data_IF_033138680625
#
_entry.id   IF_033138680625
#
_cell.length_a   1.000
_cell.length_b   1.000
_cell.length_c   1.000
_cell.angle_alpha   90.00
_cell.angle_beta   90.00
_cell.angle_gamma   90.00
#
_symmetry.space_group_name_H-M   'P 1'
#
loop_
_entity.id
_entity.type
_entity.pdbx_description
1 polymer ?
#
# COMPACT_ATOMS: atom_id res chain seq x y z
N UNK A 1 9.95 -1.55 -21.25
CA UNK A 1 10.70 -2.94 -21.05
C UNK A 1 9.86 -4.29 -21.86
N UNK A 2 10.98 -4.77 -22.29
CA UNK A 2 10.58 -6.12 -23.42
C UNK A 2 10.49 -7.85 -22.32
N UNK A 3 11.29 -7.80 -21.57
CA UNK A 3 11.32 -8.82 -20.67
C UNK A 3 11.85 -8.15 -19.10
N UNK A 4 11.03 -8.80 -18.53
CA UNK A 4 11.43 -8.38 -16.61
C UNK A 4 12.69 -8.95 -16.24
N UNK A 5 13.36 -8.13 -15.51
CA UNK A 5 14.65 -9.16 -14.99
C UNK A 5 14.14 -8.96 -13.40
N UNK A 6 13.29 -8.74 -12.53
CA UNK A 6 12.66 -9.10 -11.42
C UNK A 6 10.92 -8.76 -11.25
N UNK A 7 10.18 -10.02 -10.56
CA UNK A 7 8.88 -9.41 -9.95
C UNK A 7 8.82 -7.87 -9.48
N UNK A 8 9.70 -7.25 -9.14
CA UNK A 8 9.52 -6.33 -8.53
C UNK A 8 9.59 -5.39 -10.13
N UNK A 9 9.87 -5.16 -10.68
CA UNK A 9 10.06 -4.46 -12.57
C UNK A 9 8.62 -4.38 -12.96
N UNK A 10 7.67 -5.53 -12.75
CA UNK A 10 6.12 -5.79 -13.03
C UNK A 10 5.32 -4.86 -12.28
N UNK A 11 5.73 -4.25 -11.08
CA UNK A 11 5.03 -3.47 -10.19
C UNK A 11 4.71 -2.21 -11.10
N UNK A 12 3.23 -2.03 -11.11
CA UNK A 12 2.64 -0.45 -11.33
C UNK A 12 2.47 -0.70 -13.01
N UNK A 13 2.09 0.29 -13.63
CA UNK A 13 1.66 -0.34 -14.82
C UNK A 13 0.05 -0.50 -14.86
N UNK A 14 -0.54 -0.43 -14.34
CA UNK A 14 -1.44 -1.45 -14.20
C UNK A 14 -2.73 -0.92 -14.98
N UNK A 15 -4.12 -1.67 -15.92
CA UNK A 15 -4.04 -0.86 -16.77
C UNK A 15 -5.40 -0.21 -16.12
N UNK A 16 -6.34 0.47 -16.90
CA UNK A 16 -7.63 0.88 -16.40
C UNK A 16 -8.53 -0.03 -17.58
N UNK A 17 -10.24 0.22 -16.83
CA UNK A 17 -11.11 -0.91 -17.03
C UNK A 17 -12.49 0.25 -17.11
N UNK A 18 -12.78 0.81 -18.10
CA UNK A 18 -14.30 0.88 -18.28
C UNK A 18 -15.26 -0.11 -17.59
N UNK A 19 -16.12 0.62 -16.73
CA UNK A 19 -17.46 0.13 -16.32
C UNK A 19 -18.45 0.17 -17.27
N UNK A 20 -19.21 -0.74 -17.56
CA UNK A 20 -20.51 -0.56 -18.74
C UNK A 20 -21.47 -0.72 -18.25
N UNK A 21 -22.05 -2.03 -17.51
CA UNK A 21 -23.34 -2.08 -16.92
C UNK A 21 -23.93 -1.67 -15.68
N UNK A 22 -22.49 -1.29 -14.76
CA UNK A 22 -22.79 -0.70 -13.67
C UNK A 22 -22.64 0.55 -13.42
N UNK A 23 -22.50 1.18 -14.39
CA UNK A 23 -22.71 2.76 -14.85
C UNK A 23 -23.86 3.28 -15.73
N UNK A 24 -24.37 1.77 -16.09
CA UNK A 24 -25.32 2.06 -17.09
C UNK A 24 -26.18 2.99 -16.35
N UNK A 25 -26.46 3.89 -17.78
CA UNK A 25 -27.31 5.46 -17.20
C UNK A 25 -27.20 6.25 -16.59
N UNK A 26 -25.39 6.56 -16.13
CA UNK A 26 -24.84 7.57 -15.84
C UNK A 26 -24.55 8.53 -16.57
N UNK A 27 -24.32 9.94 -16.16
CA UNK A 27 -23.97 10.64 -17.27
C UNK A 27 -22.63 10.86 -17.64
N UNK A 28 -21.97 10.15 -16.98
CA UNK A 28 -20.29 10.31 -16.79
C UNK A 28 -19.66 9.12 -17.06
N UNK A 29 -18.91 9.08 -17.65
CA UNK A 29 -17.80 7.68 -17.56
C UNK A 29 -17.02 7.35 -16.31
N UNK A 30 -17.13 5.98 -16.26
CA UNK A 30 -16.07 5.47 -14.60
C UNK A 30 -15.76 4.11 -15.27
N UNK A 31 -14.39 4.44 -15.07
CA UNK A 31 -13.00 3.95 -15.33
C UNK A 31 -12.17 3.48 -14.12
N UNK A 32 -11.60 2.14 -13.86
CA UNK A 32 -11.71 1.31 -12.36
C UNK A 32 -9.96 1.61 -13.16
N UNK A 33 -8.90 2.11 -12.18
CA UNK A 33 -7.66 1.56 -12.14
C UNK A 33 -7.39 0.51 -11.54
N UNK A 34 -7.20 -0.68 -12.42
CA UNK A 34 -7.02 -2.12 -11.68
C UNK A 34 -5.61 -2.63 -10.87
N UNK A 35 -5.51 -1.46 -9.59
CA UNK A 35 -4.25 -2.31 -8.68
C UNK A 35 -4.25 -3.88 -7.93
N UNK A 36 -5.41 -4.41 -8.24
CA UNK A 36 -5.20 -5.81 -8.10
C UNK A 36 -4.71 -6.82 -9.13
N UNK A 37 -3.98 -6.38 -10.20
CA UNK A 37 -2.75 -7.02 -11.41
C UNK A 37 -1.76 -6.31 -11.21
N UNK A 38 -1.27 -5.75 -10.30
CA UNK A 38 -0.11 -6.07 -9.07
C UNK A 38 0.82 -7.70 -8.71
N UNK A 39 1.76 -7.85 -8.87
CA UNK A 39 1.80 -8.92 -8.78
C UNK A 39 1.35 -9.81 -7.19
N UNK A 40 1.85 -8.93 -6.28
CA UNK A 40 1.21 -9.43 -5.28
C UNK A 40 -0.78 -9.06 -5.22
N UNK A 41 -1.33 -8.81 -5.89
CA UNK A 41 -2.66 -9.02 -6.24
C UNK A 41 -3.46 -7.27 -5.55
N UNK A 42 -2.16 -6.31 -5.23
CA UNK A 42 -2.36 -4.94 -4.53
C UNK A 42 -2.07 -3.90 -5.09
N UNK A 43 -2.65 -2.81 -4.29
CA UNK A 43 -2.12 -1.41 -4.80
C UNK A 43 -0.46 -1.15 -3.52
N UNK A 44 -0.42 -2.20 -2.46
CA UNK A 44 0.57 -1.91 -1.55
C UNK A 44 2.01 -2.84 -2.15
N UNK A 45 1.79 -3.08 -2.99
CA UNK A 45 3.27 -3.52 -4.12
C UNK A 45 4.01 -2.55 -4.56
N UNK A 46 3.38 -1.06 -5.02
CA UNK A 46 3.85 -0.07 -5.15
C UNK A 46 4.56 0.73 -3.62
N UNK A 47 4.22 0.46 -2.82
CA UNK A 47 4.31 1.15 -1.37
C UNK A 47 5.22 0.49 -0.77
N UNK A 48 5.62 -0.89 -1.09
CA UNK A 48 6.27 -1.86 -0.27
C UNK A 48 7.26 -1.92 -1.08
N UNK A 49 7.38 -1.79 -2.56
CA UNK A 49 8.83 -1.43 -3.39
C UNK A 49 9.41 -0.01 -3.04
N UNK A 50 8.57 0.90 -2.72
CA UNK A 50 8.94 2.52 -3.02
C UNK A 50 9.62 2.71 -1.63
N UNK A 51 9.42 2.33 -0.26
CA UNK A 51 9.59 2.32 0.69
C UNK A 51 11.04 1.64 1.26
N UNK A 52 11.38 0.18 0.77
CA UNK A 52 12.37 -0.67 0.77
C UNK A 52 13.59 0.57 -0.27
N UNK A 53 13.35 0.88 -1.71
CA UNK A 53 13.74 1.38 -2.43
C UNK A 53 14.19 2.92 -1.79
N UNK A 54 13.69 3.73 -0.95
CA UNK A 54 13.69 4.93 -0.22
C UNK A 54 15.44 4.47 0.58
N UNK A 55 14.63 3.69 1.55
CA UNK A 55 15.41 3.14 2.45
C UNK A 55 17.13 3.19 2.05
N UNK A 56 17.46 1.76 0.88
CA UNK A 56 17.72 1.45 0.29
C UNK A 56 19.35 2.81 -0.15
N UNK A 57 18.41 3.79 -1.13
CA UNK A 57 18.83 4.88 -1.19
C UNK A 57 19.44 5.86 -0.43
N UNK A 58 18.79 5.78 0.55
CA UNK A 58 18.94 6.58 2.00
C UNK A 58 20.47 6.35 2.72
N UNK A 59 20.66 4.77 2.77
CA UNK A 59 21.21 3.91 3.10
C UNK A 59 21.10 3.55 4.82
N UNK A 60 19.96 3.88 5.28
CA UNK A 60 19.03 3.80 6.13
C UNK A 60 19.02 1.67 6.11
N UNK A 61 18.89 1.34 5.05
CA UNK A 61 18.47 -0.06 4.58
C UNK A 61 19.92 -0.65 3.73
N UNK A 62 20.71 -1.48 4.73
CA UNK A 62 22.14 -2.14 4.24
C UNK A 62 21.95 -3.46 3.69
N UNK A 63 22.61 -4.06 2.55
CA UNK A 63 22.13 -5.58 2.45
C UNK A 63 22.24 -6.36 3.69
N UNK A 64 21.09 -7.36 3.79
CA UNK A 64 20.78 -8.45 4.56
C UNK A 64 20.25 -7.92 5.92
N UNK A 65 20.35 -6.47 5.92
CA UNK A 65 19.21 -5.88 7.08
C UNK A 65 17.82 -6.66 7.24
N UNK A 66 16.82 -6.21 8.10
CA UNK A 66 15.67 -6.62 8.59
C UNK A 66 14.81 -5.11 8.47
N UNK A 67 13.79 -5.84 7.49
CA UNK A 67 12.14 -5.35 7.56
C UNK A 67 11.49 -5.73 8.80
N UNK A 68 11.19 -4.61 9.41
CA UNK A 68 10.21 -4.38 10.55
C UNK A 68 8.92 -3.91 10.07
N UNK A 69 7.68 -4.20 9.77
CA UNK A 69 6.55 -3.67 10.35
C UNK A 69 5.22 -4.40 11.01
N UNK A 70 4.09 -3.85 11.35
CA UNK A 70 3.04 -4.13 12.05
C UNK A 70 2.18 -4.40 11.20
N UNK A 71 1.49 -5.68 10.36
CA UNK A 71 0.72 -5.41 9.83
C UNK A 71 0.21 -6.83 9.19
N UNK A 72 -0.91 -7.40 8.82
CA UNK A 72 -1.71 -8.43 8.55
C UNK A 72 -2.77 -8.05 7.01
N UNK A 73 -2.54 -7.60 6.67
CA UNK A 73 -2.68 -6.69 5.00
C UNK A 73 -1.89 -6.98 4.06
N UNK A 74 -2.82 -6.13 2.90
CA UNK A 74 -1.90 -6.31 1.72
C UNK A 74 -0.17 -6.02 1.80
N UNK A 75 -0.18 -4.75 2.64
CA UNK A 75 1.92 -4.17 3.17
C UNK A 75 2.43 -5.24 3.49
N UNK A 76 1.97 -6.07 4.42
CA UNK A 76 2.82 -7.21 5.01
C UNK A 76 3.12 -8.32 3.81
N UNK A 77 1.68 -9.00 2.62
CA UNK A 77 2.25 -9.20 1.18
C UNK A 77 3.25 -9.07 0.43
N UNK A 78 3.26 -7.56 0.26
CA UNK A 78 3.81 -6.81 -1.05
C UNK A 78 5.60 -7.04 0.17
N UNK A 79 5.34 -6.52 1.27
CA UNK A 79 6.95 -6.44 2.07
C UNK A 79 7.25 -7.53 2.15
N UNK A 80 6.93 -9.01 2.50
CA UNK A 80 7.65 -10.17 2.29
C UNK A 80 8.01 -10.47 0.99
N UNK A 81 7.70 -10.24 -0.39
CA UNK A 81 8.20 -11.04 -0.92
C UNK A 81 8.87 -10.05 -1.80
N UNK A 82 8.88 -8.93 -1.53
CA UNK A 82 9.96 -7.80 -2.24
C UNK A 82 11.25 -8.68 -1.03
N UNK A 83 11.05 -8.63 -0.03
CA UNK A 83 11.93 -8.39 0.92
C UNK A 83 12.52 -9.73 0.20
N UNK A 84 12.45 -10.68 0.15
CA UNK A 84 12.55 -11.85 -0.17
C UNK A 84 13.40 -12.31 -1.22
N UNK A 85 13.22 -11.38 -2.33
CA UNK A 85 13.58 -11.03 -4.22
C UNK A 85 14.61 -10.21 -3.42
N UNK A 86 14.68 -9.41 -2.69
CA UNK A 86 16.14 -8.12 -2.65
C UNK A 86 17.14 -9.12 -1.30
N UNK A 87 16.65 -10.05 -0.45
CA UNK A 87 17.48 -10.45 0.18
C UNK A 87 17.52 -9.82 1.53
N UNK A 88 16.30 -9.40 1.77
CA UNK A 88 16.09 -8.83 3.16
C UNK A 88 15.44 -10.18 3.89
N UNK A 89 15.62 -9.66 5.21
CA UNK A 89 14.55 -10.52 6.76
C UNK A 89 13.63 -9.67 6.79
N UNK A 90 12.09 -9.90 6.78
CA UNK A 90 11.14 -9.69 6.82
C UNK A 90 10.17 -9.86 7.96
N UNK A 91 10.11 -9.16 8.59
CA UNK A 91 9.46 -9.32 10.30
C UNK A 91 8.48 -8.84 10.35
N UNK A 92 6.85 -9.33 10.63
CA UNK A 92 5.24 -8.92 10.36
C UNK A 92 5.06 -9.62 11.89
N UNK A 93 4.74 -7.91 12.94
CA UNK A 93 4.17 -8.06 14.01
C UNK A 93 2.20 -8.04 13.47
N UNK A 94 1.75 -9.02 13.68
CA UNK A 94 0.05 -9.08 14.23
C UNK A 94 -0.45 -9.23 15.08
N UNK A 95 -2.00 -9.11 15.20
CA UNK A 95 -2.56 -9.69 16.44
C UNK A 95 -3.16 -11.83 15.65
N UNK A 96 -3.09 -12.57 17.16
CA UNK A 96 -3.79 -13.94 16.49
C UNK A 96 -4.75 -14.25 15.80
N UNK A 97 -5.32 -12.93 16.40
CA UNK A 97 -7.13 -13.39 15.31
C UNK A 97 -7.11 -13.26 13.90
N UNK A 98 -5.31 -12.99 13.31
CA UNK A 98 -5.72 -12.68 11.89
C UNK A 98 -6.03 -14.50 11.50
N UNK A 99 -6.01 -14.88 9.99
CA UNK A 99 -6.49 -15.69 9.51
C UNK A 99 -5.36 -16.43 9.31
N UNK A 100 -5.28 -18.06 9.45
CA UNK A 100 -4.09 -18.99 9.38
C UNK A 100 -4.05 -18.66 7.75
N UNK A 101 -5.26 -18.57 6.59
CA UNK A 101 -4.67 -18.64 5.42
C UNK A 101 -3.82 -17.26 5.01
N UNK A 102 -3.90 -15.92 6.11
CA UNK A 102 -2.69 -15.06 5.45
C UNK A 102 -1.50 -15.30 6.05
N UNK A 103 -1.50 -16.18 7.73
CA UNK A 103 -0.30 -16.64 8.29
C UNK A 103 0.47 -17.32 7.48
N UNK A 104 -0.28 -18.11 6.40
CA UNK A 104 0.42 -19.50 5.69
C UNK A 104 0.96 -18.40 4.38
N UNK A 105 0.16 -17.88 3.95
CA UNK A 105 0.80 -16.70 2.85
C UNK A 105 1.86 -16.02 3.08
N UNK A 106 1.86 -15.28 4.16
CA UNK A 106 3.01 -14.65 4.35
C UNK A 106 4.24 -16.00 4.57
N UNK A 107 4.00 -16.75 5.71
CA UNK A 107 5.02 -17.11 5.61
C UNK A 107 5.17 -18.39 4.58
N UNK A 108 4.74 -18.21 3.63
CA UNK A 108 5.22 -19.21 2.15
C UNK A 108 6.24 -18.22 1.68
N UNK A 109 6.43 -16.83 1.58
CA UNK A 109 7.29 -15.86 1.41
C UNK A 109 8.49 -15.80 1.91
N UNK A 110 8.37 -16.45 3.08
CA UNK A 110 9.70 -16.44 4.17
C UNK A 110 9.83 -15.74 5.09
N UNK A 111 8.85 -14.38 4.97
CA UNK A 111 8.46 -13.92 6.34
C UNK A 111 8.11 -14.49 7.72
N UNK A 112 9.03 -13.71 8.40
CA UNK A 112 8.39 -14.09 10.27
C UNK A 112 7.81 -13.65 10.68
N UNK A 113 6.48 -14.10 11.28
CA UNK A 113 5.51 -13.83 12.38
C UNK A 113 5.79 -13.37 13.84
N UNK A 114 5.38 -12.22 14.24
CA UNK A 114 5.53 -12.16 15.02
C UNK A 114 3.68 -12.39 15.94
N UNK A 115 3.41 -13.46 16.85
CA UNK A 115 1.76 -12.81 16.59
C UNK A 115 1.05 -11.83 18.42
N UNK A 116 0.64 -11.53 17.87
CA UNK A 116 0.44 -10.47 19.53
C UNK A 116 -1.16 -10.74 19.61
N UNK A 117 -1.03 -10.84 20.97
CA UNK A 117 -2.33 -11.29 21.65
C UNK A 117 -3.48 -10.23 21.17
N UNK A 118 -4.74 -10.69 20.61
CA UNK A 118 -6.00 -10.30 20.12
C UNK A 118 -6.47 -8.75 20.66
N UNK A 119 -6.63 -9.39 21.48
CA UNK A 119 -7.25 -8.06 22.68
C UNK A 119 -6.32 -7.09 22.77
N UNK A 120 -5.36 -6.99 22.04
CA UNK A 120 -4.55 -5.33 22.30
C UNK A 120 -4.54 -5.05 20.76
N UNK A 121 -4.95 -6.22 19.62
CA UNK A 121 -5.58 -5.32 18.28
C UNK A 121 -4.03 -5.06 17.79
N UNK A 122 -4.31 -4.17 16.81
CA UNK A 122 -3.33 -3.49 16.33
C UNK A 122 -2.16 -2.43 16.84
N UNK A 123 -2.60 -1.85 17.97
CA UNK A 123 -2.22 -0.95 18.84
C UNK A 123 -0.60 -2.08 19.39
N UNK A 124 -1.22 -3.37 19.68
CA UNK A 124 -0.38 -4.17 20.37
C UNK A 124 1.04 -4.58 19.20
N UNK A 125 0.40 -4.78 18.26
CA UNK A 125 1.07 -5.19 17.06
C UNK A 125 2.22 -4.13 16.72
N UNK A 126 2.00 -2.71 16.73
CA UNK A 126 2.79 -1.78 16.81
C UNK A 126 3.82 -1.59 17.81
N UNK A 127 3.25 -1.89 19.03
CA UNK A 127 3.88 -1.75 20.00
C UNK A 127 5.18 -2.67 20.25
N UNK A 128 4.65 -3.79 19.52
CA UNK A 128 5.72 -5.41 19.37
C UNK A 128 6.62 -4.89 18.12
N UNK A 129 6.25 -4.27 16.97
CA UNK A 129 7.24 -3.92 15.92
C UNK A 129 8.59 -3.17 16.65
N UNK A 130 8.41 -2.04 17.48
CA UNK A 130 8.89 -1.30 17.87
C UNK A 130 10.01 -1.61 18.97
N UNK A 131 9.46 -2.27 19.57
CA UNK A 131 10.74 -3.53 20.26
C UNK A 131 11.57 -4.14 19.58
N UNK A 132 10.99 -4.89 18.76
CA UNK A 132 11.59 -5.79 17.63
C UNK A 132 12.67 -4.71 16.87
N UNK A 133 12.69 -3.61 16.66
CA UNK A 133 13.42 -2.32 15.87
C UNK A 133 14.25 -2.03 17.06
N UNK A 134 14.17 -1.96 18.16
CA UNK A 134 15.32 -1.82 19.20
C UNK A 134 16.24 -2.55 19.55
N UNK A 135 15.18 -3.74 19.67
CA UNK A 135 16.21 -4.92 20.14
C UNK A 135 17.18 -5.43 18.73
N UNK A 136 16.96 -5.16 17.64
CA UNK A 136 17.69 -5.33 16.32
C UNK A 136 18.16 -4.30 15.55
N UNK A 137 19.39 -4.97 16.00
CA UNK A 137 20.49 -3.46 15.43
C UNK A 137 20.49 -3.39 13.44
N UNK A 138 20.10 -2.26 12.69
CA UNK A 138 20.27 -2.44 11.47
C UNK A 138 19.12 -2.55 10.42
N UNK A 139 18.02 -2.77 12.02
CA UNK A 139 16.47 -3.31 11.49
C UNK A 139 16.14 -2.02 10.95
N UNK A 140 14.89 -2.23 10.19
CA UNK A 140 14.30 -0.98 9.39
C UNK A 140 12.95 -1.38 10.20
N UNK A 141 12.55 -0.26 10.54
CA UNK A 141 11.00 0.44 10.19
C UNK A 141 10.58 0.66 8.98
N UNK A 142 9.49 0.07 8.24
CA UNK A 142 8.72 0.50 7.26
C UNK A 142 7.80 1.76 7.87
N UNK A 143 6.85 1.97 8.66
CA UNK A 143 6.04 2.78 8.67
C UNK A 143 5.15 3.43 8.22
N UNK A 144 4.49 2.30 6.89
CA UNK A 144 3.47 2.78 5.89
C UNK A 144 2.73 3.59 6.51
N UNK A 145 2.31 4.54 7.28
CA UNK A 145 1.72 5.58 7.96
C UNK A 145 2.41 6.62 7.71
N UNK A 146 3.52 7.00 8.30
CA UNK A 146 4.20 7.77 8.02
C UNK A 146 5.59 8.27 6.79
N UNK A 147 5.65 7.04 6.49
CA UNK A 147 6.70 7.12 5.35
C UNK A 147 6.26 8.19 4.21
N UNK A 148 7.40 9.13 3.84
CA UNK A 148 6.88 9.75 2.79
C UNK A 148 6.89 9.03 1.16
N UNK A 149 7.44 7.87 1.29
CA UNK A 149 7.96 7.38 0.48
C UNK A 149 6.40 6.52 -0.65
N UNK A 150 5.50 6.30 0.72
CA UNK A 150 4.33 6.24 0.17
C UNK A 150 3.37 6.87 -0.47
N UNK A 151 3.18 8.18 -0.28
CA UNK A 151 2.16 8.93 -0.93
C UNK A 151 3.38 9.69 -2.34
N UNK A 152 4.66 9.32 -2.33
CA UNK A 152 5.37 9.78 -3.59
C UNK A 152 5.29 8.89 -4.42
N UNK A 153 5.54 7.60 -4.40
CA UNK A 153 5.29 6.16 -5.51
C UNK A 153 3.90 6.40 -6.01
N UNK A 154 2.69 7.21 -5.79
CA UNK A 154 1.62 7.01 -6.24
C UNK A 154 1.46 8.54 -7.11
N UNK A 155 2.49 9.74 -6.58
CA UNK A 155 2.73 11.04 -7.38
C UNK A 155 3.88 10.70 -8.20
N UNK A 156 4.12 10.21 -8.63
CA UNK A 156 5.21 10.10 -9.51
C UNK A 156 5.10 8.45 -10.35
N UNK A 157 4.15 7.64 -10.01
CA UNK A 157 3.89 6.75 -11.38
C UNK A 157 2.48 6.78 -11.17
N UNK A 158 1.65 6.29 -10.21
CA UNK A 158 -0.28 6.11 -10.28
C UNK A 158 -0.53 7.31 -10.46
N UNK A 159 -0.65 8.47 -10.48
CA UNK A 159 -1.08 9.73 -11.03
C UNK A 159 -0.88 9.95 -12.25
N UNK A 160 0.41 9.47 -12.74
CA UNK A 160 0.99 9.72 -14.50
C UNK A 160 0.49 8.63 -15.37
N UNK A 161 0.17 7.54 -14.99
CA UNK A 161 0.04 6.46 -15.14
C UNK A 161 -1.72 6.83 -15.37
N UNK A 162 -2.46 7.19 -14.60
CA UNK A 162 -3.89 7.35 -14.69
C UNK A 162 -3.69 8.54 -15.42
N UNK A 163 -2.85 9.98 -15.41
CA UNK A 163 -2.91 11.02 -16.61
C UNK A 163 -2.87 10.59 -18.11
N UNK A 164 -1.94 9.68 -18.15
CA UNK A 164 -1.69 9.22 -19.71
C UNK A 164 -2.91 8.72 -19.54
N UNK A 165 -2.53 7.18 -19.54
CA UNK A 165 -4.21 6.07 -19.80
C UNK A 165 -5.34 6.72 -19.95
N UNK A 166 -5.70 8.02 -19.53
CA UNK A 166 -6.93 9.25 -19.55
C UNK A 166 -6.56 10.21 -20.85
N UNK A 167 -5.69 10.40 -21.62
CA UNK A 167 -5.05 11.45 -22.08
C UNK A 167 -5.77 12.86 -21.39
N UNK A 168 -5.08 12.94 -20.01
CA UNK A 168 -5.28 13.80 -19.72
C UNK A 168 -7.01 14.63 -19.34
N UNK A 169 -8.25 13.59 -19.74
CA UNK A 169 -9.64 13.76 -19.68
C UNK A 169 -10.02 13.36 -18.45
N UNK A 170 -9.12 12.70 -17.36
CA UNK A 170 -9.07 12.30 -16.10
C UNK A 170 -10.40 14.18 -15.13
N UNK A 171 -11.84 13.83 -14.73
CA UNK A 171 -12.34 14.83 -14.19
C UNK A 171 -12.11 14.74 -12.77
N UNK A 172 -12.37 13.71 -12.40
CA UNK A 172 -12.32 13.11 -10.93
C UNK A 172 -11.45 12.10 -11.01
N UNK A 173 -10.89 12.21 -9.39
CA UNK A 173 -10.66 10.94 -8.78
C UNK A 173 -10.70 10.33 -7.59
N UNK A 174 -11.77 9.42 -7.52
CA UNK A 174 -12.28 8.52 -6.45
C UNK A 174 -11.57 7.50 -5.35
N UNK A 175 -10.95 7.35 -4.81
CA UNK A 175 -10.09 6.41 -3.85
C UNK A 175 -10.75 6.08 -2.52
N UNK A 176 -10.79 4.96 -1.99
CA UNK A 176 -10.79 5.08 -0.52
C UNK A 176 -9.32 4.94 0.22
N UNK A 177 -9.34 5.51 1.38
CA UNK A 177 -8.57 5.65 2.43
C UNK A 177 -8.41 4.97 3.35
N UNK A 178 -6.93 4.00 3.05
CA UNK A 178 -6.42 3.35 4.51
C UNK A 178 -5.32 4.31 4.60
N UNK A 179 -3.69 4.11 3.80
CA UNK A 179 -2.81 4.78 4.86
C UNK A 179 -2.72 6.56 4.60
N UNK A 180 -3.42 6.62 3.09
CA UNK A 180 -4.04 8.18 2.64
C UNK A 180 -2.81 7.99 1.57
N UNK A 181 -2.12 7.77 1.12
CA UNK A 181 -1.09 7.01 0.33
C UNK A 181 -1.54 7.96 -0.73
N UNK A 182 -2.04 6.97 -1.58
CA UNK A 182 -2.67 7.36 -2.80
C UNK A 182 -3.79 8.24 -3.10
N UNK A 183 -4.51 8.50 -2.26
CA UNK A 183 -5.25 9.95 -2.53
C UNK A 183 -4.70 10.98 -2.40
N UNK A 184 -3.51 11.09 -1.52
CA UNK A 184 -2.31 12.11 -1.62
C UNK A 184 -0.99 12.13 -2.64
N UNK A 185 -0.47 11.25 -3.08
CA UNK A 185 -0.10 11.06 -4.23
C UNK A 185 -0.92 11.59 -5.50
N UNK A 186 -1.85 10.92 -5.89
CA UNK A 186 -2.32 11.02 -6.51
C UNK A 186 -2.91 12.40 -6.93
N UNK A 187 -3.86 12.75 -5.83
CA UNK A 187 -4.69 14.35 -6.21
C UNK A 187 -3.87 14.94 -5.72
N UNK A 188 -2.47 15.38 -5.43
CA UNK A 188 -1.79 16.03 -5.33
C UNK A 188 -0.80 16.43 -6.73
N UNK A 189 -0.71 15.45 -7.59
CA UNK A 189 -0.27 15.70 -8.91
C UNK A 189 -1.29 15.91 -9.68
N UNK A 190 -2.40 15.01 -9.52
CA UNK A 190 -3.59 15.87 -10.69
C UNK A 190 -4.51 17.00 -10.48
N UNK A 191 -4.09 17.89 -9.47
CA UNK A 191 -3.95 19.40 -9.18
C UNK A 191 -3.33 20.10 -10.13
N UNK A 192 -2.09 19.81 -10.00
CA UNK A 192 -0.79 20.27 -10.73
C UNK A 192 -1.33 19.93 -11.82
N UNK A 193 -1.47 19.30 -12.48
CA UNK A 193 -1.43 19.23 -14.07
C UNK A 193 -3.21 19.67 -14.30
N UNK A 194 -4.51 19.50 -13.47
CA UNK A 194 -5.39 19.96 -13.72
C UNK A 194 -6.08 20.48 -12.43
N UNK A 195 -6.00 22.05 -12.27
CA UNK A 195 -6.20 22.52 -11.19
C UNK A 195 -7.85 22.17 -10.77
N UNK A 196 -8.74 21.96 -12.06
CA UNK A 196 -10.55 22.19 -12.06
C UNK A 196 -10.51 20.45 -11.44
N UNK A 197 -9.46 19.38 -11.23
CA UNK A 197 -9.86 18.05 -11.31
C UNK A 197 -10.33 17.97 -9.59
N UNK A 198 -11.65 17.17 -9.50
CA UNK A 198 -12.21 16.78 -8.22
C UNK A 198 -11.20 15.70 -7.62
N UNK A 199 -11.28 15.88 -6.37
CA UNK A 199 -10.77 14.46 -5.66
C UNK A 199 -11.51 14.17 -4.36
N UNK A 200 -12.04 13.13 -4.68
CA UNK A 200 -12.64 12.79 -3.38
C UNK A 200 -12.29 11.57 -2.73
N UNK A 201 -12.32 11.39 -1.16
CA UNK A 201 -11.83 10.11 -0.40
C UNK A 201 -13.01 9.35 -0.24
N UNK A 202 -13.18 8.20 0.33
CA UNK A 202 -14.03 7.38 0.30
C UNK A 202 -13.45 6.75 1.95
N UNK A 203 -14.51 6.92 2.92
CA UNK A 203 -14.73 5.68 3.91
C UNK A 203 -15.60 5.01 4.63
N UNK A 204 -15.30 4.26 5.47
CA UNK A 204 -16.23 3.64 5.89
C UNK A 204 -17.48 4.46 6.88
N UNK A 205 -19.08 4.33 6.30
CA UNK A 205 -19.92 4.93 7.07
C UNK A 205 -19.93 4.87 8.25
N UNK A 206 -19.57 3.09 9.07
CA UNK A 206 -19.25 3.40 10.26
C UNK A 206 -17.95 3.92 10.83
N UNK A 207 -16.78 4.41 10.25
CA UNK A 207 -15.49 4.93 11.46
C UNK A 207 -15.51 6.55 9.76
N UNK A 208 -16.50 6.99 10.11
CA UNK A 208 -16.15 8.28 9.37
C UNK A 208 -15.00 9.51 9.91
N UNK A 209 -13.98 9.43 10.12
CA UNK A 209 -12.94 9.74 10.83
C UNK A 209 -12.60 11.33 10.17
N UNK A 210 -12.33 11.34 8.55
CA UNK A 210 -12.55 12.26 7.80
C UNK A 210 -13.40 13.30 8.08
N UNK A 211 -14.60 12.80 8.28
CA UNK A 211 -15.80 14.03 8.44
C UNK A 211 -15.57 14.36 9.85
N UNK A 212 -15.09 13.94 10.52
CA UNK A 212 -14.94 14.31 12.18
C UNK A 212 -15.64 13.39 12.81
N UNK A 213 -16.30 12.34 12.39
CA UNK A 213 -17.03 11.21 13.58
C UNK A 213 -15.87 10.72 14.10
N UNK A 214 -16.65 9.91 15.06
CA UNK A 214 -15.49 8.54 15.44
C UNK A 214 -14.98 7.36 15.21
N UNK A 215 -14.33 6.96 15.36
CA UNK A 215 -13.27 5.36 14.69
C UNK A 215 -14.81 4.43 15.12
N UNK A 216 -15.33 3.22 14.29
CA UNK A 216 -15.88 2.63 14.50
C UNK A 216 -15.87 1.14 13.97
N UNK A 217 -15.78 -0.18 14.06
CA UNK A 217 -15.79 -1.47 13.54
C UNK A 217 -16.07 -1.36 12.61
N UNK A 218 -15.92 -2.00 11.35
CA UNK A 218 -16.18 -2.11 9.94
C UNK A 218 -15.50 -3.24 9.38
N UNK A 219 -16.70 -3.70 8.98
CA UNK A 219 -15.72 -5.31 7.91
C UNK A 219 -15.28 -4.61 6.46
N UNK A 220 -14.28 -4.26 6.57
CA UNK A 220 -13.17 -4.21 5.00
C UNK A 220 -11.94 -5.40 5.42
#
# INVERSE_FOLDING_TARGET
MRIAHSITDLIGRTPLIELQTVSGGLAGRVVVKLESLNPGSSVKDRIGLSMIEAAERSGDLHPGAVIVEATSGNTGIALAYIGATRGYRVILAMPDTMSVERRRLLAAYGAELVLTPGSAGMSGAVSKAKEIVAATPGALHVSQFRNPANPEIHRTTTAEEIWSDTDGAVDAFVAGVGTGGTITGVGSRLKQLKPSISVVAVEPDTSQVLAGGKPGPHKI
#
